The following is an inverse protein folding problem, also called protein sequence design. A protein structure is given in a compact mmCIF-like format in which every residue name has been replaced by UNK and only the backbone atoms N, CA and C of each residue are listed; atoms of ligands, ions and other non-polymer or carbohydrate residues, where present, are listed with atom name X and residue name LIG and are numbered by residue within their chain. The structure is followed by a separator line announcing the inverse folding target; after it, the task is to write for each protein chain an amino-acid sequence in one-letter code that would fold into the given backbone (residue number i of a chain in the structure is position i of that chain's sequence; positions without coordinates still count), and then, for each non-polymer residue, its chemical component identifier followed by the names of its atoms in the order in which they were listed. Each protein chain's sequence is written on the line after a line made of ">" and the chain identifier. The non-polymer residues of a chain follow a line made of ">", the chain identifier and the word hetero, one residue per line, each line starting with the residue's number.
data_IF_602206420608
#
_entry.id   IF_602206420608
#
_cell.length_a   1.000
_cell.length_b   1.000
_cell.length_c   1.000
_cell.angle_alpha   90.00
_cell.angle_beta   90.00
_cell.angle_gamma   90.00
#
_symmetry.space_group_name_H-M   'P 1'
#
loop_
_entity.id
_entity.type
_entity.pdbx_description
1 polymer ?
#
# COMPACT_ATOMS: atom_id res chain seq x y z
N UNK A 1 32.54 -37.67 -3.44
CA UNK A 1 30.44 -36.94 -3.31
C UNK A 1 30.91 -35.84 -2.21
N UNK A 2 30.52 -34.45 -2.55
CA UNK A 2 29.56 -34.38 -3.88
C UNK A 2 30.01 -32.87 -4.36
N UNK A 3 30.11 -32.61 -5.88
CA UNK A 3 30.47 -31.64 -6.26
C UNK A 3 29.45 -30.66 -6.25
N UNK A 4 30.31 -29.83 -6.12
CA UNK A 4 29.32 -28.44 -6.23
C UNK A 4 29.18 -28.17 -7.80
N UNK A 5 27.84 -28.32 -8.32
CA UNK A 5 28.21 -27.40 -9.86
C UNK A 5 27.11 -26.70 -10.12
N UNK A 6 26.64 -25.68 -10.83
CA UNK A 6 25.97 -25.06 -11.62
C UNK A 6 25.21 -23.80 -10.79
N UNK A 7 26.05 -22.45 -10.59
CA UNK A 7 25.03 -21.07 -10.23
C UNK A 7 25.77 -20.34 -11.48
N UNK A 8 26.86 -21.07 -12.37
CA UNK A 8 27.44 -20.28 -13.54
C UNK A 8 26.47 -20.22 -14.83
N UNK A 9 25.91 -21.12 -14.43
CA UNK A 9 25.13 -22.04 -16.28
C UNK A 9 23.70 -20.86 -16.18
N UNK A 10 23.41 -21.00 -14.72
CA UNK A 10 21.79 -20.15 -15.28
C UNK A 10 21.66 -18.15 -15.60
N UNK A 11 23.06 -17.85 -14.97
CA UNK A 11 23.33 -16.50 -15.58
C UNK A 11 23.66 -16.38 -17.26
N UNK A 12 24.50 -17.67 -18.01
CA UNK A 12 25.00 -17.68 -18.76
C UNK A 12 23.75 -17.98 -19.84
N UNK A 13 22.72 -18.39 -19.28
CA UNK A 13 21.72 -18.99 -20.12
C UNK A 13 20.39 -17.51 -20.23
N UNK A 14 20.66 -17.01 -19.05
CA UNK A 14 20.30 -15.57 -18.95
C UNK A 14 20.60 -14.70 -19.97
N UNK A 15 21.81 -14.45 -19.68
CA UNK A 15 22.69 -13.48 -20.80
C UNK A 15 21.95 -13.93 -22.29
N UNK A 16 22.47 -14.98 -22.53
CA UNK A 16 21.83 -15.60 -24.26
C UNK A 16 20.03 -15.42 -24.67
N UNK A 17 19.35 -15.78 -23.45
CA UNK A 17 18.07 -15.27 -23.75
C UNK A 17 17.60 -13.97 -24.10
N UNK A 18 18.25 -13.12 -22.86
CA UNK A 18 17.97 -11.48 -23.42
C UNK A 18 18.77 -11.00 -24.62
N UNK A 19 20.14 -11.44 -24.94
CA UNK A 19 20.21 -11.04 -26.10
C UNK A 19 19.61 -11.55 -27.41
N UNK A 20 19.36 -12.70 -27.80
CA UNK A 20 18.18 -13.12 -28.26
C UNK A 20 16.88 -12.70 -28.29
N UNK A 21 16.23 -12.06 -27.08
CA UNK A 21 14.89 -11.39 -27.48
C UNK A 21 15.57 -9.77 -28.02
N UNK A 22 16.61 -9.10 -27.89
CA UNK A 22 17.36 -8.03 -27.78
C UNK A 22 17.28 -8.26 -29.41
N UNK A 23 18.09 -9.39 -30.07
CA UNK A 23 18.11 -9.39 -31.72
C UNK A 23 17.24 -9.70 -32.18
N UNK A 24 15.75 -10.17 -31.70
CA UNK A 24 14.40 -10.28 -32.05
C UNK A 24 13.50 -9.35 -32.35
N UNK A 25 13.99 -8.48 -31.48
CA UNK A 25 13.52 -7.16 -31.19
C UNK A 25 13.84 -6.41 -32.55
N UNK A 26 15.29 -6.12 -32.62
CA UNK A 26 15.75 -5.57 -34.14
C UNK A 26 14.92 -6.00 -34.96
N UNK A 27 15.14 -7.50 -35.39
CA UNK A 27 14.25 -7.64 -36.49
C UNK A 27 12.97 -6.91 -36.68
N UNK A 28 12.11 -7.27 -36.18
CA UNK A 28 10.81 -6.72 -35.64
C UNK A 28 10.99 -5.36 -36.22
N UNK A 29 11.69 -4.56 -35.64
CA UNK A 29 12.03 -2.53 -36.08
C UNK A 29 12.45 -2.75 -38.05
N UNK A 30 12.71 -3.65 -37.89
CA UNK A 30 13.13 -3.79 -39.46
C UNK A 30 12.23 -3.94 -40.48
N UNK A 31 11.24 -4.58 -40.23
CA UNK A 31 10.37 -5.27 -40.46
C UNK A 31 9.64 -4.50 -40.33
N UNK A 32 8.85 -3.65 -39.67
CA UNK A 32 7.95 -2.36 -39.22
C UNK A 32 8.35 -1.46 -40.54
N UNK A 33 9.70 -0.64 -40.54
CA UNK A 33 10.51 0.33 -41.13
C UNK A 33 10.31 -0.16 -42.44
N UNK A 34 10.00 -1.67 -42.99
CA UNK A 34 10.45 -1.95 -44.31
C UNK A 34 8.74 -1.89 -44.77
N UNK A 35 7.38 -2.63 -43.90
CA UNK A 35 6.03 -2.49 -44.40
C UNK A 35 5.83 -1.07 -44.09
N UNK A 36 6.43 0.04 -43.48
CA UNK A 36 6.09 1.40 -43.51
C UNK A 36 6.47 1.57 -45.04
N UNK A 37 7.13 1.65 -45.58
CA UNK A 37 7.46 1.93 -46.84
C UNK A 37 7.14 1.06 -48.00
N UNK A 38 6.20 -0.08 -47.30
CA UNK A 38 5.22 -0.44 -48.41
C UNK A 38 4.21 -0.03 -48.59
N UNK A 39 3.40 0.39 -47.53
CA UNK A 39 1.83 0.77 -47.80
C UNK A 39 1.76 2.09 -48.28
N UNK A 40 2.36 2.67 -48.92
CA UNK A 40 2.52 4.07 -49.70
C UNK A 40 2.25 3.17 -51.59
N UNK A 41 2.37 1.47 -51.27
CA UNK A 41 2.46 1.09 -52.94
C UNK A 41 1.26 0.04 -53.14
N UNK A 42 0.48 0.54 -54.05
CA UNK A 42 -0.53 -0.53 -54.49
C UNK A 42 -2.09 -0.22 -53.37
N UNK A 43 -3.37 0.04 -54.03
CA UNK A 43 -4.26 -0.02 -53.56
C UNK A 43 -5.24 -1.75 -53.03
N UNK A 44 -4.37 -2.65 -53.67
CA UNK A 44 -5.14 -3.81 -53.50
C UNK A 44 -3.87 -4.62 -52.36
N UNK A 45 -2.80 -4.08 -51.96
CA UNK A 45 -1.67 -4.62 -51.06
C UNK A 45 -2.23 -3.85 -49.63
N UNK A 46 -2.64 -2.62 -49.71
CA UNK A 46 -2.65 -1.68 -48.81
C UNK A 46 -3.26 -2.10 -47.61
N UNK A 47 -4.41 -2.73 -47.53
CA UNK A 47 -5.39 -2.74 -46.68
C UNK A 47 -4.61 -4.38 -46.06
N UNK A 48 -4.17 -4.96 -46.45
CA UNK A 48 -3.28 -6.44 -45.63
C UNK A 48 -1.89 -5.29 -45.04
N UNK A 49 -1.57 -4.80 -45.46
CA UNK A 49 -0.14 -3.94 -45.03
C UNK A 49 -0.47 -3.51 -43.32
N UNK A 50 -2.07 -2.55 -43.78
CA UNK A 50 -2.44 -2.23 -42.81
C UNK A 50 -2.40 -3.19 -41.61
N UNK A 51 -3.07 -3.76 -41.46
CA UNK A 51 -3.14 -4.45 -40.33
C UNK A 51 -2.57 -5.09 -40.16
N UNK A 52 -1.36 -5.69 -40.78
CA UNK A 52 0.37 -5.95 -40.44
C UNK A 52 1.01 -4.85 -39.75
N UNK A 53 0.75 -3.72 -40.22
CA UNK A 53 1.52 -2.94 -39.52
C UNK A 53 1.19 -2.30 -37.57
N UNK A 54 -0.37 -2.16 -37.98
CA UNK A 54 -1.05 -2.13 -36.70
C UNK A 54 -0.65 -2.89 -35.26
N UNK A 55 -0.55 -4.64 -35.77
CA UNK A 55 -0.05 -5.43 -35.18
C UNK A 55 1.26 -5.45 -34.70
N UNK A 56 2.31 -5.12 -35.94
CA UNK A 56 3.54 -4.91 -35.35
C UNK A 56 3.59 -3.75 -34.90
N UNK A 57 3.15 -2.46 -34.44
CA UNK A 57 3.22 -1.76 -34.00
C UNK A 57 2.63 -1.84 -31.82
N UNK A 58 1.97 -2.58 -32.58
CA UNK A 58 1.47 -3.33 -31.07
C UNK A 58 2.39 -4.26 -30.51
N UNK A 59 3.31 -5.02 -31.19
CA UNK A 59 4.45 -5.95 -30.86
C UNK A 59 5.24 -4.98 -30.46
N UNK A 60 5.70 -3.53 -31.07
CA UNK A 60 6.66 -2.80 -30.98
C UNK A 60 6.63 -2.21 -29.49
N UNK A 61 5.24 -1.81 -29.11
CA UNK A 61 5.06 -1.71 -28.32
C UNK A 61 5.21 -2.00 -26.74
N UNK A 62 4.97 -3.60 -27.14
CA UNK A 62 5.17 -4.76 -25.71
C UNK A 62 6.42 -4.49 -25.98
N UNK A 63 7.33 -4.89 -27.17
CA UNK A 63 8.68 -5.06 -26.71
C UNK A 63 9.42 -4.00 -26.32
N UNK A 64 9.49 -2.77 -26.24
CA UNK A 64 10.07 -1.71 -26.26
C UNK A 64 9.68 -1.51 -24.54
N UNK A 65 8.79 -2.12 -24.12
CA UNK A 65 8.81 -2.13 -22.87
C UNK A 65 9.40 -3.34 -21.49
N UNK A 66 10.69 -4.20 -22.70
CA UNK A 66 11.15 -5.09 -22.03
C UNK A 66 12.43 -4.27 -21.17
N UNK A 67 13.13 -4.54 -20.15
CA UNK A 67 12.65 -5.39 -18.59
C UNK A 67 13.52 -4.90 -17.82
N UNK A 68 12.55 -3.52 -16.88
CA UNK A 68 13.05 -3.56 -15.40
C UNK A 68 11.97 -3.34 -15.33
N UNK A 69 11.57 -4.55 -14.14
CA UNK A 69 10.05 -4.11 -13.24
C UNK A 69 10.12 -2.75 -12.21
N UNK A 70 9.32 -2.09 -12.71
CA UNK A 70 8.87 -0.87 -11.92
C UNK A 70 9.38 -0.86 -10.63
N UNK A 71 9.92 -0.36 -9.66
CA UNK A 71 9.98 -0.55 -8.08
C UNK A 71 9.18 0.27 -7.78
N UNK A 72 8.15 0.34 -8.34
CA UNK A 72 6.48 1.53 -7.72
C UNK A 72 5.32 1.53 -8.72
N UNK A 73 4.57 1.72 -8.08
CA UNK A 73 3.35 1.82 -8.54
C UNK A 73 3.29 3.10 -9.34
N UNK A 74 4.03 4.20 -8.87
CA UNK A 74 4.22 5.31 -9.51
C UNK A 74 5.14 5.22 -11.19
N UNK A 75 6.12 4.44 -10.86
CA UNK A 75 7.20 4.32 -12.23
C UNK A 75 6.00 3.69 -13.45
N UNK A 76 5.34 2.89 -12.68
CA UNK A 76 4.18 1.90 -13.41
C UNK A 76 3.16 2.81 -14.05
N UNK A 77 2.64 3.99 -13.76
CA UNK A 77 1.86 4.04 -13.90
C UNK A 77 2.63 5.49 -15.05
N UNK A 78 3.89 5.77 -14.84
CA UNK A 78 4.55 6.67 -16.12
C UNK A 78 4.71 5.84 -17.19
N UNK A 79 5.52 4.58 -16.47
CA UNK A 79 5.54 3.83 -18.19
C UNK A 79 4.48 3.23 -18.88
N UNK A 80 3.60 2.92 -18.08
CA UNK A 80 1.94 2.41 -18.95
C UNK A 80 0.77 3.42 -18.47
N UNK A 81 0.87 4.44 -18.63
CA UNK A 81 -0.38 5.54 -18.42
C UNK A 81 -2.29 4.70 -18.47
N UNK A 82 -1.91 3.63 -19.47
CA UNK A 82 -3.22 3.07 -19.12
C UNK A 82 -3.43 2.01 -18.50
N UNK A 83 -2.82 0.93 -17.16
CA UNK A 83 -2.42 0.38 -16.49
C UNK A 83 -4.00 0.48 -15.75
N UNK A 84 -4.76 -0.23 -15.56
CA UNK A 84 -5.77 0.03 -14.63
C UNK A 84 -5.56 -0.46 -13.03
N UNK A 85 -6.24 -0.15 -12.02
CA UNK A 85 -5.51 -0.41 -10.68
C UNK A 85 -5.81 -2.38 -10.33
N UNK A 86 -5.16 -2.70 -9.79
CA UNK A 86 -4.58 -4.14 -9.27
C UNK A 86 -3.53 -4.77 -9.14
N UNK A 87 -3.49 -5.82 -8.49
CA UNK A 87 -2.30 -6.12 -8.29
C UNK A 87 -1.08 -6.41 -9.13
N UNK A 88 0.02 -5.92 -9.26
CA UNK A 88 1.56 -5.97 -9.84
C UNK A 88 2.60 -6.78 -9.57
N UNK A 89 3.25 -6.77 -9.79
CA UNK A 89 4.81 -7.44 -9.42
C UNK A 89 5.67 -6.33 -9.84
N UNK A 90 6.34 -5.67 -8.23
CA UNK A 90 7.43 -4.56 -8.24
C UNK A 90 8.79 -5.05 -7.84
N UNK A 91 9.91 -4.45 -8.07
CA UNK A 91 11.30 -4.77 -7.41
C UNK A 91 11.28 -4.21 -6.58
N UNK A 92 11.78 -4.30 -5.47
CA UNK A 92 12.17 -4.09 -4.23
C UNK A 92 13.71 -4.58 -3.91
N UNK A 93 14.19 -4.30 -3.16
CA UNK A 93 15.37 -4.27 -2.53
C UNK A 93 15.93 -5.33 -2.45
N UNK A 94 15.06 -6.47 -1.84
CA UNK A 94 15.56 -7.68 -1.87
C UNK A 94 14.78 -8.90 -2.51
N UNK A 95 14.74 -7.73 -3.87
CA UNK A 95 14.01 -9.51 -5.03
C UNK A 95 12.42 -8.56 -5.30
N UNK A 96 11.41 -9.42 -6.02
CA UNK A 96 10.11 -9.17 -6.38
C UNK A 96 9.31 -8.92 -5.58
N UNK A 97 8.08 -8.45 -5.02
CA UNK A 97 7.24 -8.22 -4.52
C UNK A 97 5.90 -7.74 -5.13
N UNK A 98 4.80 -8.22 -4.91
CA UNK A 98 3.56 -8.26 -5.36
C UNK A 98 2.71 -6.93 -4.43
N UNK A 99 2.24 -5.65 -5.06
CA UNK A 99 2.02 -4.72 -4.27
C UNK A 99 0.48 -4.49 -4.84
N UNK A 100 -0.19 -3.80 -4.29
CA UNK A 100 -1.80 -3.37 -4.83
C UNK A 100 -1.49 -1.83 -5.44
N UNK A 101 -1.34 -1.58 -7.05
CA UNK A 101 -1.77 0.19 -7.30
C UNK A 101 -2.87 0.36 -7.60
N UNK A 102 -3.18 1.38 -6.86
CA UNK A 102 -3.86 2.32 -7.25
C UNK A 102 -3.64 3.25 -8.52
N UNK A 103 -4.16 3.02 -9.83
CA UNK A 103 -3.57 3.92 -10.84
C UNK A 103 -5.22 5.28 -11.36
N UNK A 104 -5.81 4.92 -10.19
CA UNK A 104 -6.83 6.24 -10.15
C UNK A 104 -6.78 7.51 -9.06
N UNK A 105 -7.36 8.34 -8.88
CA UNK A 105 -7.13 9.47 -8.19
C UNK A 105 -7.10 9.03 -6.75
N UNK A 106 -6.09 9.47 -6.03
CA UNK A 106 -6.56 9.33 -4.35
C UNK A 106 -6.28 10.60 -3.51
N UNK A 107 -6.78 11.18 -2.83
CA UNK A 107 -6.71 11.89 -2.05
C UNK A 107 -6.38 13.58 -2.49
N UNK A 108 -6.93 13.78 -3.84
CA UNK A 108 -6.60 14.65 -4.63
C UNK A 108 -5.65 14.99 -5.56
N UNK A 109 -4.80 13.46 -5.57
CA UNK A 109 -3.56 13.85 -5.91
C UNK A 109 -3.68 12.35 -7.48
N UNK A 110 -3.27 12.52 -8.68
CA UNK A 110 -3.62 11.25 -9.61
C UNK A 110 -2.68 10.13 -9.02
N UNK A 111 -3.07 9.00 -9.93
CA UNK A 111 -2.68 7.23 -9.86
C UNK A 111 -1.44 7.49 -9.67
N UNK A 112 -1.21 5.73 -9.50
CA UNK A 112 0.24 5.34 -8.79
C UNK A 112 0.75 4.99 -7.52
N UNK A 113 -0.45 5.16 -7.16
CA UNK A 113 -0.65 4.77 -5.62
C UNK A 113 0.13 3.12 -4.89
N UNK A 114 1.08 2.90 -4.53
CA UNK A 114 1.10 1.86 -3.91
C UNK A 114 0.47 1.64 -2.40
N UNK A 115 0.01 0.93 -2.59
CA UNK A 115 -0.71 0.09 -0.96
C UNK A 115 0.21 -0.28 0.10
N UNK A 116 0.38 -0.20 1.05
CA UNK A 116 1.10 -0.31 2.23
C UNK A 116 0.28 -1.24 2.91
N UNK A 117 -0.68 -0.97 3.60
CA UNK A 117 -1.15 -1.08 4.76
C UNK A 117 -2.96 -1.81 4.19
N UNK A 118 -3.39 -2.68 4.39
CA UNK A 118 -4.98 -2.72 4.18
C UNK A 118 -5.50 -3.66 5.43
N UNK A 119 -6.71 -3.33 6.15
CA UNK A 119 -7.47 -3.85 7.56
C UNK A 119 -8.56 -3.62 6.67
N UNK A 120 -9.48 -4.86 6.56
CA UNK A 120 -10.70 -4.18 6.67
C UNK A 120 -11.95 -5.47 7.41
N UNK A 121 -12.13 -5.24 8.32
CA UNK A 121 -12.92 -6.14 9.72
C UNK A 121 -14.21 -6.13 9.28
N UNK A 122 -14.68 -5.51 8.26
CA UNK A 122 -16.07 -5.26 7.80
C UNK A 122 -16.47 -6.99 7.36
N UNK A 123 -15.20 -7.30 6.14
CA UNK A 123 -14.39 -8.87 6.05
C UNK A 123 -14.62 -9.68 6.88
N UNK A 124 -15.21 -10.74 7.07
CA UNK A 124 -15.67 -11.88 7.78
C UNK A 124 -14.07 -12.74 7.71
N UNK A 125 -13.72 -12.85 6.82
CA UNK A 125 -12.49 -13.78 6.69
C UNK A 125 -10.94 -12.83 7.16
N UNK A 126 -11.29 -11.64 7.00
CA UNK A 126 -9.83 -10.90 7.82
C UNK A 126 -9.52 -11.02 9.28
N UNK A 127 -8.59 -11.61 9.72
CA UNK A 127 -8.27 -11.71 11.03
C UNK A 127 -7.06 -10.37 11.47
N UNK A 128 -7.04 -10.27 12.70
CA UNK A 128 -6.43 -9.18 13.40
C UNK A 128 -5.12 -9.27 13.07
N UNK A 129 -4.27 -8.30 12.73
CA UNK A 129 -2.57 -8.24 12.56
C UNK A 129 -2.17 -9.04 14.23
N UNK A 130 -0.89 -9.35 13.63
CA UNK A 130 0.27 -10.22 14.62
C UNK A 130 0.11 -8.97 16.22
N UNK A 131 -0.07 -9.95 16.91
CA UNK A 131 -0.19 -8.67 18.68
C UNK A 131 -1.70 -7.84 18.56
N UNK A 132 -2.15 -8.21 17.55
CA UNK A 132 -3.98 -7.58 18.26
C UNK A 132 -4.71 -8.51 18.28
N UNK A 133 -5.90 -7.94 19.01
CA UNK A 133 -6.81 -8.98 19.78
C UNK A 133 -8.43 -8.58 18.85
N UNK A 134 -9.21 -9.76 18.24
CA UNK A 134 -10.22 -9.35 17.82
C UNK A 134 -11.54 -9.11 18.78
N UNK A 135 -12.05 -7.99 18.41
CA UNK A 135 -13.22 -7.70 19.37
C UNK A 135 -14.73 -7.95 18.70
N UNK A 136 -15.32 -8.18 19.11
CA UNK A 136 -16.59 -8.61 18.51
C UNK A 136 -18.25 -8.08 19.57
N UNK A 137 -18.83 -7.28 19.14
CA UNK A 137 -19.63 -6.63 19.91
C UNK A 137 -20.87 -6.28 18.78
N UNK A 138 -21.85 -6.27 18.57
CA UNK A 138 -22.99 -5.42 18.30
C UNK A 138 -23.21 -5.69 16.91
N UNK A 139 -22.59 -6.99 16.37
CA UNK A 139 -22.22 -7.06 15.00
C UNK A 139 -21.09 -6.44 14.28
N UNK A 140 -20.88 -5.73 15.15
CA UNK A 140 -19.10 -5.07 14.55
C UNK A 140 -17.98 -5.55 15.32
N UNK A 141 -16.96 -6.17 13.90
CA UNK A 141 -15.62 -6.24 14.16
C UNK A 141 -14.40 -5.57 14.20
N UNK A 142 -13.69 -5.75 15.19
CA UNK A 142 -12.42 -4.27 15.12
C UNK A 142 -11.17 -5.03 15.88
N UNK A 143 -9.96 -4.52 15.35
CA UNK A 143 -8.80 -5.10 15.99
C UNK A 143 -8.58 -4.25 17.29
N UNK A 144 -7.84 -4.40 18.46
CA UNK A 144 -7.42 -3.80 19.78
C UNK A 144 -6.10 -4.32 20.43
N UNK A 145 -6.19 -3.67 21.12
CA UNK A 145 -4.89 -4.47 22.31
C UNK A 145 -5.33 -5.68 23.11
N UNK A 146 -4.42 -6.57 23.17
CA UNK A 146 -4.76 -7.73 23.73
C UNK A 146 -4.70 -7.52 25.40
N UNK A 147 -4.60 -6.63 26.21
CA UNK A 147 -4.51 -6.13 27.53
C UNK A 147 -5.48 -5.35 27.69
N UNK A 148 -6.12 -5.63 28.55
CA UNK A 148 -7.00 -4.50 29.90
C UNK A 148 -6.17 -3.81 30.57
N UNK A 149 -5.66 -2.97 30.36
CA UNK A 149 -4.55 -1.95 31.01
C UNK A 149 -3.89 -0.95 30.11
N UNK A 150 -3.21 0.28 30.94
CA UNK A 150 -2.25 1.02 29.93
C UNK A 150 -1.17 -0.03 28.90
N UNK A 151 -1.31 0.48 27.61
CA UNK A 151 -0.10 -0.44 27.05
C UNK A 151 -0.27 -0.17 25.36
N UNK A 152 0.49 -0.13 24.92
CA UNK A 152 0.87 -0.03 23.07
C UNK A 152 0.63 -1.12 22.54
N UNK A 153 -0.19 -1.52 21.41
CA UNK A 153 0.06 -2.52 20.30
C UNK A 153 0.57 -1.74 18.83
N UNK A 154 1.60 -2.31 18.31
CA UNK A 154 2.11 -1.79 17.30
C UNK A 154 2.24 -3.23 15.75
N UNK A 155 1.94 -2.54 14.93
CA UNK A 155 2.36 -3.37 13.88
C UNK A 155 3.38 -2.48 12.33
N UNK A 156 4.21 -3.10 11.80
CA UNK A 156 4.58 -2.33 11.08
C UNK A 156 4.67 -3.02 9.48
N UNK A 157 4.53 -1.75 8.21
CA UNK A 157 4.79 -1.98 7.28
C UNK A 157 5.92 -1.71 6.50
N UNK A 158 6.55 -2.66 5.72
CA UNK A 158 7.08 -2.06 5.63
C UNK A 158 7.25 -1.52 3.70
N UNK A 159 8.08 -0.45 3.70
CA UNK A 159 7.93 0.17 2.44
C UNK A 159 8.84 -0.29 1.04
N UNK A 160 9.52 -1.53 1.77
CA UNK A 160 10.43 -2.20 0.57
C UNK A 160 11.56 -1.32 0.09
N UNK A 161 11.83 -0.20 0.74
CA UNK A 161 13.08 0.02 0.22
C UNK A 161 12.70 1.76 -0.41
N UNK A 162 11.02 1.59 -1.28
CA UNK A 162 10.90 2.55 -1.95
C UNK A 162 10.81 4.01 -1.40
N UNK A 163 11.45 5.25 -1.41
CA UNK A 163 10.72 6.53 -1.27
C UNK A 163 9.74 6.80 -1.36
N UNK A 164 8.77 7.48 -0.80
CA UNK A 164 7.75 8.25 -1.18
C UNK A 164 7.55 9.47 -0.97
N UNK A 165 6.80 10.13 -1.47
CA UNK A 165 6.41 12.02 -1.42
C UNK A 165 5.21 12.37 -0.81
N UNK A 166 4.19 10.98 -0.48
CA UNK A 166 2.75 11.12 0.12
C UNK A 166 1.91 9.98 0.45
N UNK A 167 1.51 10.19 1.68
CA UNK A 167 1.03 9.10 2.58
C UNK A 167 -0.44 9.61 2.30
N UNK A 168 -1.53 8.64 1.93
CA UNK A 168 -2.86 8.82 1.72
C UNK A 168 -3.55 7.59 2.55
N UNK A 169 -4.35 7.73 3.30
CA UNK A 169 -5.19 6.60 3.99
C UNK A 169 -6.63 6.75 4.88
N UNK A 170 -6.89 6.03 5.06
CA UNK A 170 -8.29 6.38 6.20
C UNK A 170 -8.25 5.05 7.11
N UNK A 171 -8.67 5.92 8.27
CA UNK A 171 -8.57 5.17 9.67
C UNK A 171 -10.45 4.96 10.01
N UNK A 172 -10.60 4.19 10.44
CA UNK A 172 -12.13 3.67 10.90
C UNK A 172 -12.24 3.08 12.92
N UNK A 173 -11.95 3.91 13.28
CA UNK A 173 -12.59 3.53 14.80
C UNK A 173 -13.48 3.26 15.73
N UNK A 174 -13.47 2.29 16.47
CA UNK A 174 -14.84 1.96 17.31
C UNK A 174 -14.10 2.42 19.01
N UNK A 175 -15.38 3.28 19.56
CA UNK A 175 -14.51 3.59 21.21
C UNK A 175 -15.34 2.59 21.73
N UNK A 176 -14.61 2.22 23.04
CA UNK A 176 -15.25 1.50 23.89
C UNK A 176 -14.89 1.74 25.37
N UNK A 177 -16.18 1.86 26.10
CA UNK A 177 -15.91 2.68 27.48
C UNK A 177 -15.69 3.86 27.18
N UNK A 178 -14.61 4.68 27.71
CA UNK A 178 -14.69 5.70 28.38
C UNK A 178 -13.29 6.62 28.14
N UNK A 179 -12.59 6.63 26.76
CA UNK A 179 -11.33 6.79 26.63
C UNK A 179 -10.56 8.35 26.86
N UNK A 180 -9.71 8.45 27.32
CA UNK A 180 -9.18 9.60 28.13
C UNK A 180 -8.34 11.15 27.00
N UNK A 181 -8.78 10.38 25.65
CA UNK A 181 -8.13 11.25 24.96
C UNK A 181 -6.51 11.82 24.91
N UNK A 182 -6.53 13.04 25.57
CA UNK A 182 -4.93 12.99 25.27
C UNK A 182 -4.74 13.41 26.61
N UNK A 183 -3.75 12.49 27.30
CA UNK A 183 -3.38 12.69 28.87
C UNK A 183 -1.74 13.20 29.11
N UNK A 184 -1.76 14.16 29.63
CA UNK A 184 -0.10 14.55 30.43
C UNK A 184 1.14 14.44 29.78
N UNK A 185 1.16 14.14 28.58
CA UNK A 185 2.71 13.91 27.59
C UNK A 185 2.70 14.65 26.77
N UNK A 186 3.76 15.73 26.85
CA UNK A 186 4.11 16.92 25.98
C UNK A 186 4.68 16.62 24.80
N UNK A 187 5.03 14.82 24.18
CA UNK A 187 5.74 14.55 23.90
C UNK A 187 4.71 13.72 22.79
N UNK A 188 4.51 13.92 21.08
CA UNK A 188 3.78 13.52 20.38
C UNK A 188 4.59 12.12 19.74
N UNK A 189 6.12 11.72 20.04
CA UNK A 189 6.80 10.38 19.87
C UNK A 189 6.75 9.76 21.02
N UNK A 190 6.13 9.35 22.43
CA UNK A 190 5.64 8.88 23.44
C UNK A 190 4.03 8.39 23.29
N UNK A 191 3.99 7.55 23.99
CA UNK A 191 2.86 7.10 24.31
C UNK A 191 1.70 8.26 25.25
N UNK A 192 0.80 9.22 23.63
CA UNK A 192 0.25 9.94 24.46
C UNK A 192 -1.04 10.38 23.75
N UNK A 193 -2.12 9.19 23.59
CA UNK A 193 -3.28 9.43 23.01
C UNK A 193 -4.00 7.67 23.79
N UNK A 194 -4.93 8.18 23.93
CA UNK A 194 -5.96 6.82 23.16
C UNK A 194 -6.33 7.11 22.04
N UNK A 195 -6.13 6.10 21.08
CA UNK A 195 -6.83 5.99 19.88
C UNK A 195 -5.52 5.09 18.76
N UNK A 196 -5.28 5.66 17.77
CA UNK A 196 -4.68 5.38 16.57
C UNK A 196 -3.55 6.24 16.34
N UNK A 197 -2.02 6.02 15.85
CA UNK A 197 -1.05 6.42 15.35
C UNK A 197 -0.47 5.92 14.27
N UNK A 198 -0.81 6.63 13.31
CA UNK A 198 0.52 6.22 12.30
C UNK A 198 1.87 7.21 12.41
N UNK A 199 2.90 6.68 12.38
CA UNK A 199 4.54 6.98 12.68
C UNK A 199 4.94 6.64 11.53
N UNK A 200 6.43 6.95 12.12
CA UNK A 200 7.45 6.32 10.41
C UNK A 200 8.99 6.56 11.54
N UNK A 201 9.90 5.39 10.78
CA UNK A 201 11.45 5.27 10.94
C UNK A 201 11.67 5.27 12.34
N UNK A 202 12.51 5.40 12.44
CA UNK A 202 13.52 5.09 13.89
C UNK A 202 14.97 6.05 13.37
N UNK A 203 14.90 7.06 15.15
CA UNK A 203 13.97 7.24 15.57
C UNK A 203 12.36 7.33 14.90
N UNK A 204 11.42 7.01 16.09
CA UNK A 204 9.90 7.24 15.56
C UNK A 204 9.76 9.22 15.54
N UNK A 205 9.26 8.87 14.13
CA UNK A 205 8.12 10.42 13.86
C UNK A 205 6.82 10.70 13.23
N UNK A 206 6.01 11.25 13.86
CA UNK A 206 4.73 11.31 14.17
C UNK A 206 4.42 11.69 12.51
N UNK A 207 3.28 11.19 12.10
CA UNK A 207 2.43 11.24 10.87
C UNK A 207 1.09 11.69 10.69
N UNK A 208 0.33 11.08 12.11
CA UNK A 208 -1.12 11.42 12.06
C UNK A 208 -1.61 10.56 12.91
N UNK A 209 -2.75 11.11 13.45
CA UNK A 209 -3.51 10.48 14.84
C UNK A 209 -4.82 10.62 14.81
N UNK A 210 -5.60 9.54 15.03
CA UNK A 210 -6.93 9.24 15.68
C UNK A 210 -7.26 9.02 17.29
N UNK A 211 -7.50 10.74 17.48
CA UNK A 211 -8.19 10.70 19.13
C UNK A 211 -9.42 10.24 18.98
N UNK A 212 -9.60 9.39 20.62
CA UNK A 212 -10.87 9.01 20.63
C UNK A 212 -10.81 9.88 22.01
N UNK A 213 -11.91 10.43 22.49
CA UNK A 213 -12.63 11.54 23.49
C UNK A 213 -13.67 10.75 24.53
N UNK A 214 -13.89 11.04 25.62
CA UNK A 214 -14.70 10.74 26.20
C UNK A 214 -16.06 11.62 26.05
N UNK A 215 -16.94 10.97 25.12
CA UNK A 215 -18.54 11.98 24.38
C UNK A 215 -18.88 13.21 26.07
N UNK A 216 -19.02 13.98 25.75
CA UNK A 216 -19.73 14.86 26.79
C UNK A 216 -20.65 15.09 26.93
N UNK A 217 -21.43 14.09 26.61
CA UNK A 217 -22.81 13.43 27.00
C UNK A 217 -22.60 12.56 28.33
N UNK A 218 -22.92 13.44 29.26
CA UNK A 218 -23.46 12.70 30.50
C UNK A 218 -24.46 12.04 30.90
N UNK A 219 -23.96 10.12 30.69
CA UNK A 219 -24.71 9.34 30.73
C UNK A 219 -24.64 9.14 32.41
N UNK A 220 -25.48 9.39 32.88
CA UNK A 220 -26.00 8.65 34.38
C UNK A 220 -25.87 7.30 34.80
N UNK A 221 -24.87 7.10 35.33
CA UNK A 221 -24.09 5.77 35.66
C UNK A 221 -25.06 4.49 36.11
N UNK A 222 -25.95 4.74 35.11
CA UNK A 222 -26.81 3.27 34.96
C UNK A 222 -27.46 2.67 34.22
N UNK A 223 -26.82 3.55 33.24
CA UNK A 223 -27.83 3.23 31.38
C UNK A 223 -26.40 4.11 30.74
N UNK A 224 -25.51 2.91 30.34
CA UNK A 224 -24.17 3.20 29.29
C UNK A 224 -24.89 2.66 28.25
N UNK A 225 -25.50 3.25 27.25
CA UNK A 225 -25.90 2.81 25.93
C UNK A 225 -24.48 2.00 25.26
N UNK A 226 -24.77 0.83 24.18
CA UNK A 226 -23.70 0.55 23.78
C UNK A 226 -24.21 1.37 22.18
N UNK A 227 -23.35 3.06 22.64
CA UNK A 227 -23.27 3.39 21.39
C UNK A 227 -21.61 3.12 20.71
N UNK A 228 -21.80 2.30 19.97
CA UNK A 228 -20.66 1.75 18.78
C UNK A 228 -20.77 3.11 18.16
N UNK A 229 -20.19 4.31 17.97
CA UNK A 229 -19.67 5.19 17.45
C UNK A 229 -18.69 4.82 16.47
N UNK A 230 -18.32 5.00 15.32
CA UNK A 230 -17.91 4.98 13.98
C UNK A 230 -17.21 6.12 13.82
N UNK A 231 -15.87 6.25 14.19
CA UNK A 231 -15.17 8.02 13.93
C UNK A 231 -13.97 7.15 12.16
N UNK A 232 -14.68 7.88 11.20
CA UNK A 232 -13.80 7.75 10.13
C UNK A 232 -12.93 9.33 9.72
N UNK A 233 -11.69 8.82 9.41
CA UNK A 233 -11.14 9.72 9.36
C UNK A 233 -10.05 9.26 8.89
N UNK A 234 -9.77 10.56 6.96
CA UNK A 234 -8.97 10.42 6.03
C UNK A 234 -8.01 11.28 6.57
N UNK A 235 -6.81 11.15 5.80
CA UNK A 235 -5.56 12.09 5.96
C UNK A 235 -4.58 11.85 4.66
N UNK A 236 -4.28 13.08 4.03
CA UNK A 236 -3.33 13.23 3.42
C UNK A 236 -1.84 13.98 4.03
N UNK A 237 -1.02 13.59 3.57
CA UNK A 237 0.23 13.19 3.81
C UNK A 237 1.61 13.82 2.89
N UNK A 238 2.11 14.98 2.51
CA UNK A 238 3.49 15.44 1.98
C UNK A 238 5.01 14.97 2.66
N UNK A 239 5.10 13.81 2.23
CA UNK A 239 6.71 13.59 3.05
C UNK A 239 7.86 12.79 2.27
N UNK A 240 8.73 12.98 1.97
CA UNK A 240 10.30 12.56 0.67
C UNK A 240 10.71 11.86 1.31
N UNK A 241 11.05 11.12 2.65
CA UNK A 241 11.64 9.99 3.21
C UNK A 241 11.54 8.32 3.03
N UNK A 242 11.91 7.78 2.42
CA UNK A 242 11.95 5.97 2.32
C UNK A 242 12.14 5.35 3.97
N UNK A 243 10.91 5.52 4.84
CA UNK A 243 10.84 4.91 6.25
C UNK A 243 9.86 3.86 6.20
N UNK A 244 9.31 2.71 6.74
CA UNK A 244 8.60 2.55 7.09
C UNK A 244 7.97 2.51 7.69
N UNK A 245 6.34 2.55 7.77
CA UNK A 245 4.96 2.98 8.32
C UNK A 245 4.81 2.06 9.40
N UNK A 246 4.97 2.35 10.67
CA UNK A 246 4.67 1.88 12.20
C UNK A 246 2.82 2.64 12.50
N UNK A 247 2.16 1.78 11.96
CA UNK A 247 0.67 1.56 12.83
C UNK A 247 0.32 1.29 13.98
N UNK A 248 0.14 1.86 15.22
CA UNK A 248 0.16 1.78 15.94
C UNK A 248 -1.03 2.24 16.89
N UNK A 249 -1.47 1.12 17.95
CA UNK A 249 -3.02 1.44 18.67
C UNK A 249 -2.22 1.87 20.05
N UNK A 250 -2.95 2.48 20.70
CA UNK A 250 -2.33 3.12 21.79
C UNK A 250 -3.63 3.61 22.92
N UNK A 251 -3.66 3.42 24.60
CA UNK A 251 -4.41 3.33 25.27
C UNK A 251 -3.46 3.74 26.35
N UNK A 252 -3.80 5.05 26.50
CA UNK A 252 -3.25 5.17 28.09
C UNK A 252 -4.67 4.86 29.48
N UNK A 253 -4.06 4.59 30.44
CA UNK A 253 -5.20 4.59 31.74
C UNK A 253 -4.72 4.61 32.82
N UNK A 254 -5.40 5.87 33.11
CA UNK A 254 -5.11 6.28 34.79
C UNK A 254 -5.92 5.53 35.23
N UNK A 255 -5.44 5.22 36.42
CA UNK A 255 -6.29 4.24 37.88
C UNK A 255 -7.71 4.86 37.99
N UNK A 256 -8.91 4.41 37.06
CA UNK A 256 -10.26 4.30 37.04
C UNK A 256 -10.49 3.15 36.96
N UNK A 257 -11.49 2.61 37.91
CA UNK A 257 -12.11 1.91 38.24
C UNK A 257 -12.90 0.47 37.20
N UNK A 258 -12.72 1.48 35.13
CA UNK A 258 -13.24 0.51 35.01
C UNK A 258 -12.16 0.17 33.37
N UNK A 259 -12.38 -0.87 32.74
CA UNK A 259 -11.57 -1.06 31.51
C UNK A 259 -12.04 -0.23 30.04
N UNK A 260 -11.34 0.84 30.03
CA UNK A 260 -11.37 1.48 28.19
C UNK A 260 -10.46 1.03 27.05
N UNK A 261 -11.13 0.87 26.14
CA UNK A 261 -10.54 0.48 25.26
C UNK A 261 -11.09 1.16 23.62
N UNK A 262 -9.94 1.08 22.67
CA UNK A 262 -10.29 1.91 21.31
C UNK A 262 -9.85 0.44 20.37
N UNK A 263 -10.55 0.18 19.40
CA UNK A 263 -10.46 -0.78 18.41
C UNK A 263 -10.66 -0.15 16.91
N UNK A 264 -9.78 -0.63 16.25
CA UNK A 264 -9.53 -0.14 14.49
C UNK A 264 -10.15 -1.42 13.93
N UNK A 265 -11.47 -0.94 12.99
CA UNK A 265 -11.90 -1.82 12.11
C UNK A 265 -11.21 -1.58 10.76
N UNK A 266 -11.00 -0.59 10.24
CA UNK A 266 -10.69 -0.12 8.57
C UNK A 266 -9.12 0.78 9.42
N UNK A 267 -8.32 -0.04 8.46
CA UNK A 267 -7.17 0.78 8.36
C UNK A 267 -6.64 0.31 6.17
N UNK A 268 -6.72 1.64 5.66
CA UNK A 268 -5.97 1.58 4.61
C UNK A 268 -4.71 2.56 4.41
N UNK A 269 -3.52 2.38 4.03
CA UNK A 269 -2.58 3.50 3.57
C UNK A 269 -2.07 3.09 2.30
N UNK A 270 -1.67 4.11 1.71
CA UNK A 270 -1.26 4.13 0.49
C UNK A 270 0.03 4.99 0.15
N UNK A 271 1.13 4.50 -0.45
CA UNK A 271 2.06 5.68 -0.33
C UNK A 271 1.64 6.04 -2.16
N UNK A 272 2.54 7.24 -2.67
CA UNK A 272 3.07 7.85 -3.63
C UNK A 272 4.26 7.77 -3.55
N UNK A 273 4.96 7.45 -4.86
CA UNK A 273 6.66 7.26 -4.31
C UNK A 273 7.43 7.98 -4.81
N UNK A 274 8.63 8.56 -4.56
CA UNK A 274 9.32 9.65 -5.83
C UNK A 274 10.06 8.78 -6.48
N UNK A 275 10.01 9.39 -7.89
CA UNK A 275 10.94 8.69 -8.48
C UNK A 275 12.73 8.77 -8.44
#
# INVERSE_FOLDING_TARGET
>A
MNGLMSSSNFTELDEQILQTTRDSAQKLINIVNTLSNLQDTSTSTAGVVDDILLIAQELLVLHNDSTVLPTSCKQLKIQQPNSPSGYYILAGTNGTHTAYCNMGSLCGSGGGWTRLAYLDMTDATVNCPSGFRLYQSGGVRACGKPVRGASCVSVQFPSNGTSYTQICGRVTGYQWGSPDGIDGVNNINSYYVDGVSITRGSPRQHVWTLIAEYTQSRFSSSSRPYNINSYQCSLLLVIITPVNLVIQVLLHQVPSTHPIHYEMAMVVVFLNHLL
#
